data_IF_139069563655
#
_entry.id   IF_139069563655
#
_cell.length_a   1.000
_cell.length_b   1.000
_cell.length_c   1.000
_cell.angle_alpha   90.00
_cell.angle_beta   90.00
_cell.angle_gamma   90.00
#
_symmetry.space_group_name_H-M   'P 1'
#
loop_
_entity.id
_entity.type
_entity.pdbx_description
1 polymer ?
#
# COMPACT_ATOMS: atom_id res chain seq x y z
N UNK A 1 -60.85 41.78 -50.57
CA UNK A 1 -59.69 41.90 -50.50
C UNK A 1 -59.90 40.91 -48.85
N UNK A 2 -59.43 39.69 -49.02
CA UNK A 2 -59.57 38.28 -48.19
C UNK A 2 -58.52 38.61 -47.32
N UNK A 3 -59.12 37.63 -45.85
CA UNK A 3 -58.47 37.50 -44.72
C UNK A 3 -58.34 36.17 -44.83
N UNK A 4 -57.35 35.66 -45.38
CA UNK A 4 -57.38 34.21 -45.45
C UNK A 4 -56.97 33.50 -43.93
N UNK A 5 -57.66 32.86 -42.93
CA UNK A 5 -57.48 32.32 -41.55
C UNK A 5 -57.36 30.85 -41.88
N UNK A 6 -56.25 30.28 -42.02
CA UNK A 6 -55.79 29.00 -41.80
C UNK A 6 -56.11 28.42 -40.38
N UNK A 7 -56.90 27.49 -40.32
CA UNK A 7 -57.39 26.87 -39.01
C UNK A 7 -56.14 25.82 -38.90
N UNK A 8 -55.42 25.77 -38.05
CA UNK A 8 -55.14 24.74 -37.88
C UNK A 8 -55.75 23.21 -37.04
N UNK A 9 -54.97 22.21 -38.31
CA UNK A 9 -56.43 20.76 -38.05
C UNK A 9 -56.01 19.96 -36.53
N UNK A 10 -54.81 20.85 -35.58
CA UNK A 10 -54.46 19.79 -34.33
C UNK A 10 -54.97 20.29 -33.51
N UNK A 11 -55.98 20.07 -32.55
CA UNK A 11 -56.29 20.20 -31.23
C UNK A 11 -55.07 20.62 -30.59
N UNK A 12 -54.31 22.22 -30.71
CA UNK A 12 -53.29 22.19 -29.50
C UNK A 12 -53.77 22.87 -28.34
N UNK A 13 -53.24 23.03 -27.24
CA UNK A 13 -53.93 24.27 -26.56
C UNK A 13 -52.78 25.36 -26.61
N UNK A 14 -52.99 26.25 -26.99
CA UNK A 14 -52.20 27.36 -27.46
C UNK A 14 -52.68 28.24 -26.23
N UNK A 15 -51.16 28.68 -25.60
CA UNK A 15 -50.94 30.09 -24.84
C UNK A 15 -50.92 31.50 -25.75
N UNK A 16 -50.82 32.58 -24.80
CA UNK A 16 -50.99 33.57 -25.51
C UNK A 16 -49.51 33.40 -26.32
N UNK A 17 -49.26 34.63 -27.46
CA UNK A 17 -48.08 34.51 -28.44
C UNK A 17 -47.06 34.64 -27.63
N UNK A 18 -46.66 35.80 -26.51
CA UNK A 18 -45.86 35.99 -25.81
C UNK A 18 -45.16 35.00 -24.55
N UNK A 19 -46.12 34.24 -24.06
CA UNK A 19 -46.00 32.94 -23.47
C UNK A 19 -45.28 32.30 -24.54
N UNK A 20 -45.74 31.67 -25.46
CA UNK A 20 -45.60 30.54 -26.17
C UNK A 20 -43.84 30.86 -26.48
N UNK A 21 -43.90 32.20 -27.14
CA UNK A 21 -42.57 32.81 -27.48
C UNK A 21 -40.93 32.61 -26.49
N UNK A 22 -41.55 32.91 -25.17
CA UNK A 22 -40.87 32.55 -24.19
C UNK A 22 -40.88 31.56 -23.68
N UNK A 23 -41.49 30.58 -24.08
CA UNK A 23 -41.58 29.28 -23.05
C UNK A 23 -40.81 27.93 -24.10
N UNK A 24 -41.22 28.52 -25.26
CA UNK A 24 -40.19 27.97 -27.01
C UNK A 24 -38.88 27.91 -26.84
N UNK A 25 -38.46 29.63 -26.11
CA UNK A 25 -37.12 29.95 -26.53
C UNK A 25 -36.46 29.07 -24.95
N UNK A 26 -37.01 29.22 -24.04
CA UNK A 26 -36.34 28.30 -22.75
C UNK A 26 -36.33 27.25 -22.67
N UNK A 27 -37.25 25.96 -23.41
CA UNK A 27 -37.11 24.94 -23.89
C UNK A 27 -36.25 25.06 -24.63
N UNK A 28 -35.69 25.30 -25.49
CA UNK A 28 -34.56 25.56 -26.89
C UNK A 28 -33.09 25.25 -26.08
N UNK A 29 -33.00 26.63 -25.00
CA UNK A 29 -31.54 27.09 -24.24
C UNK A 29 -31.14 25.56 -23.11
N UNK A 30 -33.11 25.06 -22.74
CA UNK A 30 -32.55 23.81 -21.88
C UNK A 30 -32.21 22.94 -22.70
N UNK A 31 -32.84 22.30 -23.94
CA UNK A 31 -32.55 21.62 -24.87
C UNK A 31 -31.12 21.46 -25.10
N UNK A 32 -30.35 22.36 -25.56
CA UNK A 32 -29.12 23.06 -25.64
C UNK A 32 -28.03 22.61 -24.38
N UNK A 33 -28.48 22.75 -23.36
CA UNK A 33 -27.57 22.59 -22.20
C UNK A 33 -27.53 21.25 -21.73
N UNK A 34 -28.88 21.03 -21.09
CA UNK A 34 -29.16 19.32 -21.77
C UNK A 34 -28.19 18.42 -22.31
N UNK A 35 -28.11 19.09 -23.53
CA UNK A 35 -27.36 18.34 -24.35
C UNK A 35 -25.72 18.31 -24.22
N UNK A 36 -25.31 19.59 -23.70
CA UNK A 36 -23.96 19.97 -23.08
C UNK A 36 -23.70 18.74 -22.44
N UNK A 37 -24.71 18.91 -21.45
CA UNK A 37 -23.86 18.33 -19.38
C UNK A 37 -23.88 16.89 -19.98
N UNK A 38 -25.13 16.42 -20.55
CA UNK A 38 -24.79 15.03 -21.39
C UNK A 38 -23.50 14.18 -22.39
N UNK A 39 -22.98 15.44 -22.77
CA UNK A 39 -22.08 15.51 -23.81
C UNK A 39 -20.58 15.35 -22.85
N UNK A 40 -20.06 15.98 -21.64
CA UNK A 40 -19.38 15.77 -21.08
C UNK A 40 -19.61 14.41 -19.61
N UNK A 41 -19.03 13.80 -19.83
CA UNK A 41 -19.57 12.68 -18.89
C UNK A 41 -18.22 12.81 -17.53
N UNK A 42 -17.98 13.04 -16.55
CA UNK A 42 -16.40 12.50 -15.75
C UNK A 42 -16.08 11.51 -15.74
N UNK A 43 -16.45 10.66 -15.77
CA UNK A 43 -16.03 9.29 -15.81
C UNK A 43 -15.82 8.79 -17.03
N UNK A 44 -15.57 8.92 -18.13
CA UNK A 44 -15.44 8.15 -19.25
C UNK A 44 -13.71 8.22 -19.60
N UNK A 45 -12.95 8.73 -18.59
CA UNK A 45 -11.49 9.10 -19.06
C UNK A 45 -11.32 7.88 -18.09
N UNK A 46 -11.80 7.36 -17.29
CA UNK A 46 -11.70 6.51 -16.06
C UNK A 46 -10.63 5.16 -16.84
N UNK A 47 -9.52 4.76 -17.29
CA UNK A 47 -8.84 3.56 -17.56
C UNK A 47 -8.52 2.41 -16.34
N UNK A 48 -9.44 1.44 -16.52
CA UNK A 48 -9.28 0.20 -15.41
C UNK A 48 -7.78 0.19 -15.28
N UNK A 49 -6.80 0.01 -13.99
CA UNK A 49 -5.80 -0.22 -14.18
C UNK A 49 -5.70 -1.68 -13.53
N UNK A 50 -5.02 -2.60 -14.56
CA UNK A 50 -4.10 -3.80 -14.69
C UNK A 50 -3.29 -4.09 -13.61
N UNK A 51 -4.10 -4.43 -11.62
CA UNK A 51 -2.85 -4.95 -10.89
C UNK A 51 -2.33 -6.06 -11.00
N UNK A 52 -2.85 -6.88 -11.31
CA UNK A 52 -1.97 -8.37 -11.72
C UNK A 52 -0.75 -8.00 -12.64
N UNK A 53 -0.97 -7.17 -14.03
CA UNK A 53 0.40 -6.18 -14.79
C UNK A 53 1.10 -5.44 -13.98
N UNK A 54 0.66 -5.03 -13.07
CA UNK A 54 1.54 -3.75 -12.20
C UNK A 54 2.07 -4.23 -11.18
N UNK A 55 1.73 -5.38 -10.34
CA UNK A 55 2.01 -5.80 -9.08
C UNK A 55 3.24 -7.31 -9.16
N UNK A 56 2.97 -7.64 -10.85
CA UNK A 56 3.63 -8.66 -10.70
C UNK A 56 4.72 -8.69 -12.50
N UNK A 57 4.45 -7.66 -12.73
CA UNK A 57 5.14 -7.01 -13.77
C UNK A 57 4.35 -8.35 -15.45
N UNK A 58 5.08 -7.46 -16.51
CA UNK A 58 4.65 -8.18 -17.37
C UNK A 58 5.29 -9.73 -17.59
N UNK A 59 4.47 -10.63 -18.07
CA UNK A 59 4.59 -12.27 -18.32
C UNK A 59 4.72 -13.34 -17.09
N UNK A 60 4.28 -12.51 -15.71
CA UNK A 60 4.05 -13.19 -14.54
C UNK A 60 2.53 -13.59 -14.28
N UNK A 61 1.97 -14.55 -14.12
CA UNK A 61 0.84 -14.49 -13.48
C UNK A 61 1.01 -15.04 -12.20
N UNK A 62 -0.57 -14.95 -10.96
CA UNK A 62 -0.42 -15.36 -10.15
C UNK A 62 -0.51 -16.17 -9.92
N UNK A 63 -0.74 -17.15 -11.05
CA UNK A 63 -0.23 -19.08 -10.79
C UNK A 63 1.24 -19.45 -10.90
N UNK A 64 1.90 -18.47 -11.20
CA UNK A 64 3.25 -18.10 -11.05
C UNK A 64 4.30 -18.19 -9.83
N UNK A 65 3.33 -17.85 -9.15
CA UNK A 65 3.31 -18.02 -7.41
C UNK A 65 3.16 -18.78 -6.55
N UNK A 66 3.69 -19.34 -5.81
CA UNK A 66 3.68 -20.53 -4.85
C UNK A 66 2.51 -19.97 -3.73
N UNK A 67 1.16 -20.73 -3.81
CA UNK A 67 0.17 -20.24 -2.36
C UNK A 67 1.09 -20.58 -1.34
N UNK A 68 0.18 -19.39 -0.72
CA UNK A 68 0.50 -19.44 0.81
C UNK A 68 0.68 -20.91 1.28
N UNK A 69 0.03 -21.54 1.40
CA UNK A 69 0.12 -22.80 1.96
C UNK A 69 1.06 -23.75 1.65
N UNK A 70 1.21 -23.66 0.21
CA UNK A 70 2.65 -24.76 -0.56
C UNK A 70 3.89 -24.07 0.25
N UNK A 71 3.78 -22.20 0.16
CA UNK A 71 4.76 -21.95 0.94
C UNK A 71 5.15 -22.40 2.14
N UNK A 72 4.31 -22.00 3.14
CA UNK A 72 4.25 -23.14 4.52
C UNK A 72 4.33 -24.68 4.55
N UNK A 73 4.02 -25.01 3.82
CA UNK A 73 3.96 -26.34 3.36
C UNK A 73 5.31 -26.80 3.26
N UNK A 74 5.93 -25.67 2.39
CA UNK A 74 7.98 -26.13 2.25
C UNK A 74 8.31 -25.67 3.01
N UNK A 75 8.14 -24.96 3.90
CA UNK A 75 8.82 -24.46 4.84
C UNK A 75 8.54 -25.37 6.06
N UNK A 76 7.50 -25.80 6.47
CA UNK A 76 7.47 -26.70 7.60
C UNK A 76 8.42 -28.37 7.20
N UNK A 77 7.81 -28.55 5.62
CA UNK A 77 8.63 -29.87 5.33
C UNK A 77 10.28 -29.71 5.28
N UNK A 78 10.71 -28.66 4.66
CA UNK A 78 12.41 -27.87 4.73
C UNK A 78 12.87 -27.52 5.89
N UNK A 79 12.54 -27.43 6.93
CA UNK A 79 12.58 -26.93 8.00
C UNK A 79 13.02 -28.47 9.01
N UNK A 80 14.32 -28.41 8.70
CA UNK A 80 14.65 -29.39 9.44
C UNK A 80 15.68 -28.56 10.84
N UNK A 81 15.52 -29.01 12.26
CA UNK A 81 16.01 -28.20 12.63
C UNK A 81 17.75 -28.85 13.44
N UNK A 82 17.47 -30.08 12.91
CA UNK A 82 18.72 -31.28 13.35
C UNK A 82 19.76 -30.36 12.33
N UNK A 83 19.44 -30.61 11.52
CA UNK A 83 20.27 -30.60 9.87
C UNK A 83 20.74 -29.26 9.97
N UNK A 84 20.06 -28.00 10.16
CA UNK A 84 20.38 -26.78 10.46
C UNK A 84 21.30 -27.14 11.58
N UNK A 85 20.90 -27.56 13.23
CA UNK A 85 22.07 -27.40 13.88
C UNK A 85 23.74 -28.23 13.49
N UNK A 86 23.13 -28.89 12.83
CA UNK A 86 24.86 -30.12 12.21
C UNK A 86 25.60 -29.18 11.70
N UNK A 87 24.31 -28.04 10.62
CA UNK A 87 25.38 -27.60 9.00
C UNK A 87 26.01 -26.08 9.81
N UNK A 88 25.27 -25.39 10.76
CA UNK A 88 25.82 -24.32 12.15
C UNK A 88 26.96 -24.64 12.38
N UNK A 89 26.99 -25.77 13.15
CA UNK A 89 28.12 -26.66 14.10
C UNK A 89 29.23 -26.89 12.63
N UNK A 90 29.14 -27.50 11.52
CA UNK A 90 30.16 -28.05 10.62
C UNK A 90 31.15 -26.44 10.39
N UNK A 91 29.53 -25.92 9.88
CA UNK A 91 30.38 -24.12 9.43
C UNK A 91 31.46 -23.00 10.42
N UNK A 92 31.28 -23.47 11.68
CA UNK A 92 31.83 -23.00 13.08
C UNK A 92 33.17 -23.83 13.29
N UNK A 93 33.12 -24.81 13.03
CA UNK A 93 34.29 -25.98 13.58
C UNK A 93 35.08 -25.94 12.27
N UNK A 94 34.57 -25.38 11.13
CA UNK A 94 35.50 -25.93 9.91
C UNK A 94 36.42 -24.82 9.39
N UNK A 95 35.95 -23.50 10.03
CA UNK A 95 36.51 -22.23 10.21
C UNK A 95 38.43 -22.50 10.44
N UNK A 96 39.05 -22.05 9.70
CA UNK A 96 40.71 -22.13 9.35
C UNK A 96 41.07 -21.82 10.77
N UNK A 97 40.42 -19.96 11.35
CA UNK A 97 41.00 -19.52 12.36
C UNK A 97 40.78 -20.33 13.07
N UNK A 98 39.98 -21.36 13.50
CA UNK A 98 39.57 -22.38 14.95
C UNK A 98 41.15 -23.02 14.50
N UNK A 99 41.69 -23.49 13.80
CA UNK A 99 42.53 -24.27 13.63
C UNK A 99 43.88 -23.87 13.64
N UNK A 100 44.48 -22.41 13.36
CA UNK A 100 45.09 -21.81 13.83
C UNK A 100 45.23 -21.35 14.98
N UNK A 101 43.90 -21.08 15.87
CA UNK A 101 44.31 -20.30 17.27
C UNK A 101 44.12 -22.15 18.10
N UNK A 102 43.81 -23.27 17.73
CA UNK A 102 44.48 -24.35 18.78
C UNK A 102 45.85 -24.43 18.38
N UNK A 103 46.29 -24.63 17.17
CA UNK A 103 48.05 -24.84 17.02
C UNK A 103 48.78 -23.73 17.95
N UNK A 104 48.48 -22.26 17.23
CA UNK A 104 48.97 -21.71 18.71
C UNK A 104 49.37 -21.46 20.05
N UNK A 105 48.18 -22.20 20.51
CA UNK A 105 47.83 -22.47 21.44
C UNK A 105 48.87 -23.90 22.24
N UNK A 106 48.58 -24.51 21.21
CA UNK A 106 49.57 -26.00 21.18
C UNK A 106 51.52 -25.47 21.51
N UNK A 107 51.08 -24.71 20.92
CA UNK A 107 52.71 -24.13 20.42
C UNK A 107 53.36 -23.68 21.36
N UNK A 108 52.60 -22.89 22.03
CA UNK A 108 52.63 -22.25 23.57
C UNK A 108 53.10 -22.98 24.46
N UNK A 109 52.66 -24.06 24.67
CA UNK A 109 53.02 -25.34 25.68
C UNK A 109 53.60 -25.74 25.51
N UNK A 110 54.27 -26.44 24.12
CA UNK A 110 55.51 -26.99 23.35
C UNK A 110 56.11 -25.98 23.91
N UNK A 111 56.59 -24.60 23.84
CA UNK A 111 57.65 -23.88 24.15
C UNK A 111 57.73 -24.10 25.53
N UNK A 112 56.48 -23.89 26.35
CA UNK A 112 57.23 -23.68 27.96
C UNK A 112 57.35 -25.31 28.20
N UNK A 113 57.12 -26.23 28.03
CA UNK A 113 57.85 -27.69 28.23
C UNK A 113 59.14 -27.84 27.67
N UNK A 114 59.64 -27.34 26.92
CA UNK A 114 60.64 -27.98 26.12
C UNK A 114 61.57 -26.98 26.95
N UNK A 115 61.32 -25.38 27.07
CA UNK A 115 62.26 -24.52 27.51
C UNK A 115 62.40 -24.31 28.74
N UNK A 116 61.35 -24.59 29.83
CA UNK A 116 61.56 -24.84 31.20
C UNK A 116 61.36 -26.11 31.85
N UNK A 117 60.11 -26.39 31.68
CA UNK A 117 59.72 -27.89 32.13
C UNK A 117 60.44 -28.72 32.12
N UNK A 118 60.90 -29.63 30.93
CA UNK A 118 62.07 -30.52 30.49
C UNK A 118 63.51 -30.77 31.20
N UNK A 119 63.70 -28.98 30.94
CA UNK A 119 65.08 -28.90 31.42
C UNK A 119 65.37 -28.54 32.83
N UNK A 120 64.60 -28.26 33.80
CA UNK A 120 64.42 -27.98 35.07
C UNK A 120 64.01 -29.13 35.68
N UNK A 121 63.55 -29.95 35.30
CA UNK A 121 63.26 -31.60 35.98
C UNK A 121 64.52 -32.71 35.50
N UNK A 122 65.31 -32.55 34.00
CA UNK A 122 66.71 -32.71 34.27
C UNK A 122 67.75 -32.20 34.50
N UNK A 123 67.81 -30.62 34.85
CA UNK A 123 68.63 -30.60 36.41
C UNK A 123 68.66 -30.92 37.63
N UNK A 124 67.33 -31.27 37.82
CA UNK A 124 67.08 -31.60 39.28
C UNK A 124 67.31 -33.05 39.40
N UNK A 125 67.11 -33.84 38.57
CA UNK A 125 67.76 -35.86 38.33
C UNK A 125 69.08 -35.19 38.10
N UNK A 126 69.67 -34.58 37.34
CA UNK A 126 70.98 -34.69 37.46
C UNK A 126 72.01 -34.17 38.57
N UNK A 127 71.13 -33.06 39.08
CA UNK A 127 71.77 -32.95 40.78
C UNK A 127 71.56 -33.86 41.86
N UNK A 128 70.69 -34.90 42.17
CA UNK A 128 70.85 -36.24 42.51
C UNK A 128 71.36 -37.79 41.95
N UNK A 129 71.88 -36.99 40.56
CA UNK A 129 72.51 -37.95 39.93
C UNK A 129 71.66 -39.52 40.04
N UNK A 130 69.96 -38.86 39.55
CA UNK A 130 69.30 -40.13 39.23
C UNK A 130 68.75 -40.42 38.02
N UNK A 131 69.69 -39.83 36.72
CA UNK A 131 69.56 -39.93 35.19
C UNK A 131 69.59 -41.47 35.17
N UNK A 132 70.13 -42.18 35.34
CA UNK A 132 70.04 -43.59 34.87
C UNK A 132 69.45 -44.34 35.35
N UNK A 133 68.36 -43.89 36.48
CA UNK A 133 67.06 -44.73 37.04
C UNK A 133 65.78 -44.79 36.52
N UNK A 134 65.02 -45.78 36.95
CA UNK A 134 63.70 -45.52 36.06
C UNK A 134 62.90 -44.59 36.62
N UNK A 135 63.09 -43.96 37.84
CA UNK A 135 62.69 -43.09 38.02
C UNK A 135 62.73 -41.86 37.06
N UNK A 136 63.75 -41.55 36.29
CA UNK A 136 63.99 -40.39 35.45
C UNK A 136 63.06 -40.65 34.62
N UNK A 137 62.88 -42.19 33.91
CA UNK A 137 62.31 -42.22 32.75
C UNK A 137 60.84 -42.06 33.10
N UNK A 138 60.22 -42.70 34.31
CA UNK A 138 58.90 -42.44 34.57
C UNK A 138 58.69 -40.63 34.79
N UNK A 139 59.59 -39.82 35.41
CA UNK A 139 59.37 -38.84 35.79
C UNK A 139 59.24 -37.97 34.12
N UNK A 140 59.56 -38.34 33.06
CA UNK A 140 59.70 -37.81 31.48
C UNK A 140 58.42 -38.42 31.51
N UNK A 141 58.09 -39.71 31.32
CA UNK A 141 56.67 -39.82 30.79
C UNK A 141 55.32 -39.45 32.03
N UNK A 142 55.84 -38.95 32.77
CA UNK A 142 54.46 -37.83 33.30
C UNK A 142 54.32 -36.93 32.88
N UNK A 143 55.51 -36.37 32.64
CA UNK A 143 55.52 -34.74 31.94
C UNK A 143 54.79 -35.42 30.08
N UNK A 144 55.01 -35.94 29.43
CA UNK A 144 54.26 -36.41 28.29
C UNK A 144 53.27 -36.76 28.25
N UNK A 145 53.15 -37.57 29.18
CA UNK A 145 51.38 -37.51 29.67
C UNK A 145 50.59 -36.39 29.88
N UNK A 146 51.18 -35.38 30.87
CA UNK A 146 50.65 -34.16 31.31
C UNK A 146 50.36 -33.03 29.99
N UNK A 147 50.97 -33.53 29.04
CA UNK A 147 51.19 -32.50 27.42
C UNK A 147 50.00 -33.02 26.49
N UNK A 148 50.01 -34.28 26.87
CA UNK A 148 48.60 -34.81 26.24
C UNK A 148 47.65 -34.58 26.82
N UNK A 149 47.00 -34.43 27.98
CA UNK A 149 46.10 -34.14 28.60
C UNK A 149 45.79 -32.44 28.39
N UNK A 150 46.45 -31.76 28.33
CA UNK A 150 46.51 -30.01 28.42
C UNK A 150 46.30 -29.90 26.80
N UNK A 151 46.67 -30.90 26.08
CA UNK A 151 46.32 -30.85 24.53
C UNK A 151 44.64 -30.69 24.52
N UNK A 152 44.19 -31.83 24.83
CA UNK A 152 42.81 -32.63 24.81
C UNK A 152 42.25 -31.17 25.37
N UNK A 153 42.65 -30.84 26.97
CA UNK A 153 41.92 -29.34 27.61
C UNK A 153 41.97 -28.29 26.62
N UNK A 154 43.19 -27.86 25.63
CA UNK A 154 42.54 -26.67 25.27
C UNK A 154 41.84 -26.36 23.62
N UNK A 155 42.26 -28.22 23.31
CA UNK A 155 41.04 -28.38 22.07
C UNK A 155 39.82 -28.56 22.42
N UNK A 156 38.99 -28.69 23.93
CA UNK A 156 37.71 -28.48 24.54
C UNK A 156 37.75 -27.25 25.02
N UNK A 157 38.27 -26.41 25.50
CA UNK A 157 38.18 -25.08 25.60
C UNK A 157 37.96 -24.09 24.31
N UNK A 158 38.76 -24.17 23.70
CA UNK A 158 38.55 -23.33 21.97
C UNK A 158 37.23 -24.02 21.86
N UNK A 159 37.06 -25.48 21.74
CA UNK A 159 35.78 -25.32 21.05
C UNK A 159 34.16 -25.33 21.89
N UNK A 160 34.70 -25.21 23.40
CA UNK A 160 33.13 -24.59 24.03
C UNK A 160 33.14 -23.12 23.92
N UNK A 161 34.01 -22.37 24.14
CA UNK A 161 34.34 -21.23 23.66
C UNK A 161 33.59 -20.36 22.40
N UNK A 162 33.24 -21.43 21.22
CA UNK A 162 32.40 -21.40 20.53
C UNK A 162 31.09 -21.72 20.16
N UNK A 163 30.14 -22.83 21.22
CA UNK A 163 29.14 -22.90 21.35
C UNK A 163 28.25 -21.23 21.41
N UNK A 164 29.02 -20.76 21.79
CA UNK A 164 27.31 -19.17 21.65
C UNK A 164 27.61 -19.19 20.16
N UNK A 165 28.51 -18.32 19.77
CA UNK A 165 28.82 -18.32 18.40
C UNK A 165 28.13 -18.98 17.66
N UNK A 166 27.96 -20.29 17.82
CA UNK A 166 27.24 -21.43 16.99
C UNK A 166 25.30 -21.36 17.11
N UNK A 167 25.06 -20.78 18.63
CA UNK A 167 24.02 -20.31 18.99
C UNK A 167 23.48 -19.38 18.10
N UNK A 168 24.10 -18.37 18.23
CA UNK A 168 24.15 -17.12 17.13
C UNK A 168 23.71 -17.45 16.25
N UNK A 169 24.69 -17.97 15.20
CA UNK A 169 24.84 -18.20 13.59
C UNK A 169 23.10 -18.89 13.60
N UNK A 170 22.92 -20.19 14.00
CA UNK A 170 21.74 -21.22 14.06
C UNK A 170 20.32 -20.12 14.72
N UNK A 171 20.39 -19.66 15.29
CA UNK A 171 19.46 -18.43 16.03
C UNK A 171 18.85 -17.46 14.71
N UNK A 172 19.78 -17.13 13.95
CA UNK A 172 19.87 -15.54 12.71
C UNK A 172 19.58 -16.78 11.74
N UNK A 173 19.84 -17.96 11.10
CA UNK A 173 19.30 -18.77 10.30
C UNK A 173 17.74 -18.95 10.24
N UNK A 174 17.43 -19.71 11.37
CA UNK A 174 16.00 -19.79 12.03
C UNK A 174 15.42 -18.09 11.87
N UNK A 175 16.04 -17.76 12.35
CA UNK A 175 15.02 -16.18 11.94
C UNK A 175 14.56 -15.70 10.62
N UNK A 176 15.97 -15.91 9.46
CA UNK A 176 15.77 -15.85 8.18
C UNK A 176 14.67 -16.83 7.59
N UNK A 177 14.46 -18.04 7.85
CA UNK A 177 13.75 -18.87 7.39
C UNK A 177 12.24 -18.38 8.14
N UNK A 178 12.10 -18.01 9.02
CA UNK A 178 10.74 -17.14 9.48
C UNK A 178 10.63 -16.25 8.77
N UNK A 179 11.25 -15.37 8.41
CA UNK A 179 10.82 -13.89 8.04
C UNK A 179 10.38 -13.94 6.64
N UNK A 180 10.89 -15.34 5.70
CA UNK A 180 10.88 -15.14 4.34
C UNK A 180 9.24 -15.34 4.38
N UNK A 181 9.00 -16.56 5.17
CA UNK A 181 7.62 -17.12 5.15
C UNK A 181 6.29 -15.57 5.73
N UNK A 182 7.09 -14.83 6.69
CA UNK A 182 6.26 -13.59 7.03
C UNK A 182 6.07 -12.71 6.27
N UNK A 183 7.72 -12.38 5.56
CA UNK A 183 7.13 -11.04 3.87
C UNK A 183 6.73 -11.66 3.39
N UNK A 184 6.35 -12.92 2.80
CA UNK A 184 5.80 -13.42 1.55
C UNK A 184 4.00 -13.28 2.02
N UNK A 185 4.04 -13.71 3.16
CA UNK A 185 2.65 -13.57 3.76
C UNK A 185 1.94 -11.95 3.40
N UNK A 186 2.72 -11.24 4.26
CA UNK A 186 2.62 -10.10 3.72
C UNK A 186 2.33 -9.23 2.53
N UNK A 187 3.21 -9.42 2.07
CA UNK A 187 2.80 -9.33 0.23
C UNK A 187 2.01 -9.55 -0.38
N UNK A 188 1.58 -11.08 -0.42
CA UNK A 188 0.22 -11.56 -0.81
C UNK A 188 -0.75 -10.84 0.01
N UNK A 189 -0.84 -10.29 1.41
CA UNK A 189 -2.37 -10.18 2.36
C UNK A 189 -2.28 -8.40 1.16
N UNK A 190 -1.11 -7.74 0.75
CA UNK A 190 -1.00 -6.04 0.15
C UNK A 190 -1.90 -6.66 -1.10
N UNK A 191 -1.03 -7.64 -2.21
CA UNK A 191 -2.00 -7.78 -3.12
C UNK A 191 -3.58 -8.04 -3.12
N UNK A 192 -3.73 -9.00 -2.05
CA UNK A 192 -5.22 -8.85 -2.01
C UNK A 192 -6.05 -8.03 -1.86
N UNK A 193 -5.47 -6.68 -0.87
CA UNK A 193 -6.22 -5.39 -0.45
C UNK A 193 -6.12 -4.30 -1.85
N UNK A 194 -4.93 -4.63 -2.67
CA UNK A 194 -5.20 -3.52 -3.42
C UNK A 194 -5.80 -4.29 -4.33
N UNK A 195 -6.31 -5.63 -4.60
CA UNK A 195 -6.93 -5.70 -6.13
C UNK A 195 -8.42 -5.99 -5.73
N UNK A 196 -9.21 -5.93 -3.89
CA UNK A 196 -10.43 -5.73 -3.75
C UNK A 196 -10.61 -4.48 -3.79
N UNK A 197 -9.80 -2.87 -3.49
CA UNK A 197 -9.59 -1.62 -3.78
C UNK A 197 -10.03 -1.09 -5.03
N UNK A 198 -9.42 -1.72 -6.06
CA UNK A 198 -9.48 -1.15 -7.12
C UNK A 198 -10.03 -2.12 -7.87
N UNK A 199 -10.65 -3.09 -7.83
CA UNK A 199 -11.97 -4.12 -8.33
C UNK A 199 -13.70 -2.56 -7.73
N UNK A 200 -13.12 -2.93 -6.67
CA UNK A 200 -14.24 -2.21 -6.08
C UNK A 200 -14.59 -0.18 -6.78
N UNK A 201 -13.32 0.17 -6.77
CA UNK A 201 -13.64 1.15 -7.51
C UNK A 201 -13.63 1.53 -9.40
N UNK A 202 -13.08 0.30 -9.40
CA UNK A 202 -13.64 0.07 -10.83
C UNK A 202 -14.98 -0.12 -11.13
N UNK A 203 -15.64 -1.11 -9.94
CA UNK A 203 -17.21 -1.19 -10.30
C UNK A 203 -18.10 -0.34 -10.53
N UNK A 204 -17.65 0.63 -9.42
CA UNK A 204 -18.19 2.04 -8.80
C UNK A 204 -17.82 3.50 -9.85
N UNK A 205 -17.28 3.40 -10.43
CA UNK A 205 -16.84 4.14 -11.73
C UNK A 205 -17.63 3.98 -13.06
N UNK A 206 -17.43 2.69 -13.28
CA UNK A 206 -17.94 2.04 -14.33
C UNK A 206 -20.00 2.59 -14.32
N UNK A 207 -20.48 1.94 -13.10
CA UNK A 207 -21.50 2.11 -12.87
C UNK A 207 -22.18 3.74 -12.70
N UNK A 208 -21.28 4.36 -12.10
CA UNK A 208 -21.48 6.23 -12.46
C UNK A 208 -21.57 6.37 -14.16
N UNK A 209 -20.92 5.87 -14.40
CA UNK A 209 -20.47 6.38 -16.24
C UNK A 209 -21.72 5.79 -16.64
N UNK A 210 -22.48 4.37 -16.78
CA UNK A 210 -23.33 4.36 -17.16
C UNK A 210 -24.67 5.05 -16.50
N UNK A 211 -24.41 5.50 -15.57
CA UNK A 211 -25.64 6.42 -14.48
C UNK A 211 -25.67 7.92 -15.01
N UNK A 212 -24.92 8.33 -15.40
CA UNK A 212 -24.64 9.52 -15.62
C UNK A 212 -25.79 10.57 -16.32
N UNK A 213 -26.54 9.72 -17.27
CA UNK A 213 -27.52 10.55 -18.13
C UNK A 213 -28.43 10.73 -17.09
N UNK A 214 -28.80 9.43 -15.92
CA UNK A 214 -30.24 9.23 -15.04
C UNK A 214 -29.91 10.54 -14.25
N UNK A 215 -28.44 10.85 -13.72
CA UNK A 215 -27.87 11.77 -12.34
C UNK A 215 -28.46 13.27 -13.03
N UNK A 216 -27.81 13.39 -14.37
CA UNK A 216 -28.21 14.64 -14.91
C UNK A 216 -29.70 14.92 -15.01
N UNK A 217 -30.34 14.24 -15.72
CA UNK A 217 -31.64 14.29 -15.29
C UNK A 217 -32.43 14.07 -14.36
N UNK A 218 -32.20 13.74 -13.43
CA UNK A 218 -32.86 13.77 -12.16
C UNK A 218 -32.25 15.14 -11.16
N UNK A 219 -31.37 15.63 -11.60
CA UNK A 219 -31.11 17.70 -11.54
C UNK A 219 -31.53 17.96 -12.12
N UNK A 220 -31.92 17.94 -13.46
CA UNK A 220 -33.13 18.58 -14.17
C UNK A 220 -34.47 18.77 -13.73
N UNK A 221 -34.93 17.40 -13.79
CA UNK A 221 -35.88 17.28 -12.83
C UNK A 221 -36.17 18.16 -11.34
N UNK A 222 -35.13 18.30 -10.72
CA UNK A 222 -35.41 18.92 -9.43
C UNK A 222 -35.18 20.16 -9.47
N UNK A 223 -34.50 21.06 -10.61
CA UNK A 223 -34.74 22.67 -11.10
C UNK A 223 -35.91 22.52 -11.57
N UNK A 224 -36.49 21.94 -12.39
CA UNK A 224 -37.74 22.24 -13.06
C UNK A 224 -38.91 22.40 -11.59
N UNK A 225 -38.83 21.37 -10.85
CA UNK A 225 -39.42 21.32 -10.29
C UNK A 225 -39.37 22.35 -8.68
N UNK A 226 -38.35 22.91 -8.77
CA UNK A 226 -38.29 24.63 -8.02
C UNK A 226 -38.74 25.66 -8.53
N UNK A 227 -39.16 25.34 -10.22
CA UNK A 227 -39.67 26.46 -10.68
C UNK A 227 -40.93 26.75 -10.68
N UNK A 228 -41.52 25.37 -10.15
CA UNK A 228 -42.64 24.90 -9.91
C UNK A 228 -43.74 25.93 -9.02
N UNK A 229 -45.06 26.58 -9.36
CA UNK A 229 -45.87 27.97 -8.60
C UNK A 229 -45.71 27.28 -7.32
N UNK A 230 -45.85 26.23 -6.54
CA UNK A 230 -46.20 25.70 -5.41
C UNK A 230 -44.55 25.91 -4.47
N UNK A 231 -43.37 26.44 -4.96
CA UNK A 231 -42.43 26.61 -4.30
C UNK A 231 -41.89 27.86 -4.04
N UNK A 232 -42.90 28.79 -5.37
CA UNK A 232 -42.22 30.33 -4.76
C UNK A 232 -42.85 30.76 -3.49
N UNK A 233 -43.81 30.33 -3.34
CA UNK A 233 -44.97 30.49 -1.82
C UNK A 233 -43.66 29.85 -0.15
N UNK A 234 -42.91 29.78 -0.86
CA UNK A 234 -42.54 28.85 0.38
C UNK A 234 -40.79 29.61 0.91
N UNK A 235 -40.51 30.22 -0.24
CA UNK A 235 -39.20 30.88 0.18
C UNK A 235 -39.48 31.75 1.18
N UNK A 236 -40.30 32.64 2.04
CA UNK A 236 -40.58 33.76 2.15
C UNK A 236 -40.61 33.17 4.19
N UNK A 237 -40.55 32.03 4.07
CA UNK A 237 -39.99 31.85 5.82
C UNK A 237 -39.34 30.34 6.18
N UNK A 238 -37.62 30.78 5.64
CA UNK A 238 -36.71 30.43 5.92
C UNK A 238 -36.63 29.94 7.28
N UNK A 239 -36.78 28.64 8.29
CA UNK A 239 -36.15 28.76 9.36
C UNK A 239 -34.35 28.09 9.47
N UNK A 240 -33.94 28.52 10.41
CA UNK A 240 -32.26 28.25 10.48
C UNK A 240 -31.71 27.22 10.45
N UNK A 241 -32.85 26.27 11.11
CA UNK A 241 -32.12 24.67 11.34
C UNK A 241 -32.00 24.00 10.16
N UNK A 242 -33.11 24.29 8.98
CA UNK A 242 -32.93 23.52 8.08
C UNK A 242 -31.47 24.03 7.18
N UNK A 243 -31.25 24.51 7.34
CA UNK A 243 -30.05 25.13 6.28
C UNK A 243 -29.01 23.98 6.90
N UNK A 244 -28.53 24.02 8.28
CA UNK A 244 -27.35 22.90 8.58
C UNK A 244 -27.72 21.14 7.41
N UNK A 245 -28.78 21.04 7.95
CA UNK A 245 -28.88 19.80 7.37
C UNK A 245 -29.17 19.68 5.81
N UNK A 246 -29.06 20.43 4.77
CA UNK A 246 -29.39 20.03 3.26
C UNK A 246 -28.06 21.21 3.11
N UNK A 247 -26.99 20.49 3.15
CA UNK A 247 -25.67 21.00 2.45
C UNK A 247 -25.74 20.99 0.80
N UNK A 248 -26.50 19.91 0.79
CA UNK A 248 -27.00 19.98 -0.98
C UNK A 248 -27.54 20.98 -1.38
N UNK A 249 -28.61 21.89 -0.93
CA UNK A 249 -29.44 22.82 -0.84
C UNK A 249 -28.47 24.31 -1.09
N UNK A 250 -27.66 24.23 -0.10
CA UNK A 250 -26.34 25.50 0.22
C UNK A 250 -25.69 25.50 -0.93
N UNK A 251 -25.71 24.16 -1.82
CA UNK A 251 -24.70 24.26 -2.92
C UNK A 251 -25.88 24.99 -3.91
N UNK A 252 -27.15 25.08 -3.99
CA UNK A 252 -28.51 25.07 -4.72
C UNK A 252 -28.04 26.91 -4.20
N UNK A 253 -28.17 27.15 -3.01
CA UNK A 253 -28.35 28.41 -2.51
C UNK A 253 -26.74 29.12 -3.44
N UNK A 254 -25.16 28.61 -3.08
CA UNK A 254 -24.99 29.95 -3.55
C UNK A 254 -24.94 29.45 -5.36
N UNK A 255 -25.51 28.28 -5.80
CA UNK A 255 -25.20 28.76 -7.49
C UNK A 255 -26.97 30.12 -7.73
N UNK A 256 -27.56 30.10 -6.41
CA UNK A 256 -28.62 31.12 -6.94
C UNK A 256 -28.43 32.26 -6.21
N UNK A 257 -27.37 32.72 -5.64
CA UNK A 257 -26.43 33.81 -5.14
C UNK A 257 -25.69 34.17 -6.09
N UNK A 258 -24.94 33.65 -7.05
CA UNK A 258 -24.21 33.48 -8.24
C UNK A 258 -25.09 34.01 -9.56
N UNK A 259 -26.18 33.13 -9.61
CA UNK A 259 -27.27 33.54 -10.73
C UNK A 259 -27.99 35.33 -10.24
N UNK A 260 -28.22 35.38 -9.21
CA UNK A 260 -28.50 36.90 -8.78
C UNK A 260 -27.37 38.13 -8.81
N UNK A 261 -26.21 37.73 -8.46
CA UNK A 261 -24.96 38.91 -9.05
C UNK A 261 -24.81 38.94 -10.54
N UNK A 262 -24.78 37.94 -11.07
CA UNK A 262 -25.03 37.82 -12.39
C UNK A 262 -26.25 38.39 -13.40
N UNK A 263 -27.42 38.30 -12.67
CA UNK A 263 -28.92 39.11 -13.24
C UNK A 263 -28.20 40.14 -12.85
N UNK A 264 -27.69 40.73 -11.80
CA UNK A 264 -27.59 42.00 -11.14
C UNK A 264 -26.17 43.42 -12.27
N UNK A 265 -25.16 42.09 -12.03
CA UNK A 265 -23.74 43.03 -13.14
C UNK A 265 -24.65 42.53 -14.66
N UNK A 266 -25.75 41.83 -15.20
CA UNK A 266 -26.32 41.93 -16.40
C UNK A 266 -27.21 43.35 -16.38
N UNK A 267 -27.67 43.72 -15.31
CA UNK A 267 -28.59 44.97 -15.13
C UNK A 267 -28.26 46.12 -15.76
N UNK A 268 -26.70 46.23 -16.02
CA UNK A 268 -26.24 47.60 -16.34
C UNK A 268 -25.97 47.51 -17.99
N UNK A 269 -26.53 46.66 -18.81
CA UNK A 269 -26.72 46.49 -20.10
C UNK A 269 -28.13 46.08 -21.10
N UNK A 270 -29.39 47.55 -20.73
CA UNK A 270 -29.93 47.07 -21.31
C UNK A 270 -30.43 46.87 -22.93
N UNK A 271 -31.34 46.52 -23.15
CA UNK A 271 -32.62 45.47 -23.03
C UNK A 271 -32.50 43.90 -21.88
N UNK A 272 -31.40 43.02 -22.08
CA UNK A 272 -31.26 41.82 -22.04
C UNK A 272 -30.74 41.45 -21.02
N UNK A 273 -29.45 42.37 -20.42
CA UNK A 273 -28.42 42.30 -19.83
C UNK A 273 -28.89 41.40 -18.37
N UNK A 274 -29.85 42.01 -17.83
CA UNK A 274 -30.56 40.89 -17.09
C UNK A 274 -30.38 39.78 -16.71
N UNK A 275 -31.13 39.12 -18.13
CA UNK A 275 -31.36 37.45 -18.56
C UNK A 275 -30.32 36.72 -18.75
N UNK A 276 -29.02 37.60 -18.92
CA UNK A 276 -28.06 37.06 -20.16
C UNK A 276 -27.05 36.94 -18.74
N UNK A 277 -27.29 37.83 -17.73
CA UNK A 277 -26.32 37.51 -16.92
C UNK A 277 -26.28 36.94 -16.00
N UNK A 278 -28.37 36.29 -15.46
CA UNK A 278 -28.54 35.29 -15.01
C UNK A 278 -28.30 33.59 -15.24
N UNK A 279 -28.34 34.01 -16.19
CA UNK A 279 -27.69 32.77 -16.94
C UNK A 279 -26.39 32.02 -16.57
N UNK A 280 -25.27 33.19 -17.02
CA UNK A 280 -24.00 32.91 -16.54
C UNK A 280 -23.76 32.72 -15.60
N UNK A 281 -24.55 33.81 -14.26
CA UNK A 281 -24.20 33.77 -13.10
C UNK A 281 -24.64 32.07 -12.49
N UNK A 282 -25.68 31.54 -13.23
CA UNK A 282 -26.07 30.48 -13.12
C UNK A 282 -24.68 29.31 -13.47
N UNK A 283 -24.48 29.53 -14.63
CA UNK A 283 -23.43 28.37 -14.90
C UNK A 283 -21.95 28.84 -14.32
N UNK A 284 -21.37 30.02 -14.07
CA UNK A 284 -20.10 30.47 -12.94
C UNK A 284 -20.63 29.43 -11.81
N UNK A 285 -21.64 29.81 -11.07
CA UNK A 285 -22.31 29.25 -9.76
C UNK A 285 -22.14 27.79 -9.67
N UNK A 286 -22.22 26.86 -10.96
CA UNK A 286 -22.40 25.73 -10.95
C UNK A 286 -20.60 24.98 -11.21
N UNK A 287 -20.41 25.55 -11.68
CA UNK A 287 -18.87 25.42 -12.25
C UNK A 287 -18.01 25.56 -10.74
N UNK A 288 -18.70 26.61 -10.05
CA UNK A 288 -17.22 26.66 -9.24
C UNK A 288 -17.55 25.72 -7.76
N UNK A 289 -18.95 25.38 -8.07
CA UNK A 289 -19.47 24.05 -6.98
C UNK A 289 -18.97 23.22 -7.12
N UNK A 290 -18.45 22.34 -8.65
CA UNK A 290 -17.97 21.45 -8.78
C UNK A 290 -16.10 21.69 -8.44
N UNK A 291 -16.13 22.91 -8.58
CA UNK A 291 -14.34 22.69 -8.31
C UNK A 291 -13.64 22.88 -6.82
N UNK A 292 -14.72 22.66 -5.52
CA UNK A 292 -14.69 22.82 -4.66
C UNK A 292 -14.72 21.37 -4.06
#
# INVERSE_FOLDING_TARGET
MGGTSGGDTVMTIRHPDYAEVHHSGFLTEFTVQLASALAVNPHTDYVYRNIDADFFGVGYLFSSYVTLHDMFGKFMAGLDLEELWRSSISDVLTQEEMYTHIAEKKQKLDDEIDTQILPTFKRGMRDINAVASSSFIIGCAKIESKRVKDYAAISLEVTANLIPTIFVKFTTELAWCKNIVADYAKIMKAYFSYRIDTDISGYTLRAEDVLWPFTVLDFDRRALNALGPQHLENMTTLDPTWLEKNKLVIGGVSIIAWTAQGAYIGSSYPPYGTIIGAVIGFVVGVALYFMQ
#
